data_IF_108786097064
#
_entry.id   IF_108786097064
#
_cell.length_a   1.000
_cell.length_b   1.000
_cell.length_c   1.000
_cell.angle_alpha   90.00
_cell.angle_beta   90.00
_cell.angle_gamma   90.00
#
_symmetry.space_group_name_H-M   'P 1'
#
loop_
_entity.id
_entity.type
_entity.pdbx_description
1 polymer ?
#
# COMPACT_ATOMS: atom_id res chain seq x y z
N UNK A 1 2.82 -1.49 12.20
CA UNK A 1 3.97 -1.75 12.89
C UNK A 1 4.27 -3.22 13.12
N UNK A 2 2.98 -4.04 13.51
CA UNK A 2 3.01 -5.63 13.72
C UNK A 2 2.90 -6.38 13.02
N UNK A 3 2.84 -5.83 11.50
CA UNK A 3 3.05 -6.64 10.45
C UNK A 3 4.47 -7.21 10.14
N UNK A 4 5.07 -6.50 10.27
CA UNK A 4 6.68 -6.68 9.94
C UNK A 4 7.43 -7.96 10.44
N UNK A 5 7.01 -7.99 11.87
CA UNK A 5 8.23 -9.53 12.50
C UNK A 5 6.78 -10.48 11.98
N UNK A 6 5.88 -10.25 11.68
CA UNK A 6 4.90 -11.32 11.26
C UNK A 6 5.36 -12.04 9.76
N UNK A 7 5.87 -10.98 9.13
CA UNK A 7 6.09 -11.30 7.53
C UNK A 7 7.55 -12.01 8.02
N UNK A 8 8.66 -11.34 8.38
CA UNK A 8 9.72 -12.08 9.17
C UNK A 8 9.24 -13.29 9.10
N UNK A 9 8.40 -13.76 10.32
CA UNK A 9 8.54 -14.99 11.01
C UNK A 9 7.33 -16.08 9.59
N UNK A 10 6.65 -15.16 8.39
CA UNK A 10 6.20 -16.09 7.76
C UNK A 10 6.93 -16.45 6.81
N UNK A 11 7.82 -15.72 6.44
CA UNK A 11 8.46 -15.98 4.67
C UNK A 11 9.84 -17.47 4.97
N UNK A 12 9.62 -17.98 3.93
CA UNK A 12 10.72 -19.08 3.73
C UNK A 12 12.24 -18.61 3.75
N UNK A 13 12.77 -19.75 4.35
CA UNK A 13 14.41 -19.77 3.98
C UNK A 13 14.58 -19.36 2.88
N UNK A 14 15.92 -18.67 2.42
CA UNK A 14 16.28 -17.81 1.10
C UNK A 14 14.69 -16.96 0.55
N UNK A 15 14.03 -16.32 1.79
CA UNK A 15 13.01 -15.98 0.72
C UNK A 15 13.28 -13.94 1.51
N UNK A 16 12.32 -13.18 0.39
CA UNK A 16 12.51 -12.33 0.49
C UNK A 16 11.18 -11.02 1.24
N UNK A 17 11.51 -10.66 2.26
CA UNK A 17 10.12 -9.46 2.64
C UNK A 17 10.44 -8.08 2.13
N UNK A 18 9.66 -8.02 1.34
CA UNK A 18 9.29 -6.47 0.91
C UNK A 18 8.49 -5.39 1.74
N UNK A 19 8.88 -4.59 2.36
CA UNK A 19 8.44 -3.57 3.10
C UNK A 19 8.06 -2.19 2.06
N UNK A 20 6.75 -1.81 1.93
CA UNK A 20 6.00 -0.93 1.05
C UNK A 20 5.74 0.00 1.73
N UNK A 21 5.16 -0.18 3.00
CA UNK A 21 4.52 0.94 4.08
C UNK A 21 5.16 1.87 4.93
N UNK A 22 4.99 3.12 5.14
CA UNK A 22 5.62 3.86 6.43
C UNK A 22 4.82 3.87 7.44
N UNK A 23 5.67 3.73 8.51
CA UNK A 23 5.30 3.09 9.65
C UNK A 23 5.21 4.43 10.75
N UNK A 24 5.28 5.41 9.88
CA UNK A 24 4.68 6.85 10.59
C UNK A 24 6.02 7.31 11.73
N UNK A 25 6.94 6.65 11.34
CA UNK A 25 7.92 6.91 12.14
C UNK A 25 8.26 6.10 13.39
N UNK A 26 7.37 4.87 13.87
CA UNK A 26 7.56 3.89 14.33
C UNK A 26 8.68 2.83 14.09
N UNK A 27 9.28 2.45 15.50
CA UNK A 27 10.39 1.35 15.40
C UNK A 27 9.60 -0.26 15.98
N UNK A 28 10.14 -0.77 14.85
CA UNK A 28 9.91 -2.18 15.11
C UNK A 28 11.41 -3.16 15.03
N UNK A 29 10.53 -3.99 16.20
CA UNK A 29 12.13 -5.63 16.61
C UNK A 29 11.75 -6.09 15.64
N UNK A 30 12.85 -6.78 15.20
CA UNK A 30 13.17 -8.06 13.99
C UNK A 30 14.37 -8.58 14.53
N UNK A 31 14.02 -10.15 14.63
CA UNK A 31 14.80 -11.39 15.10
C UNK A 31 16.02 -11.21 14.16
N UNK A 32 17.37 -10.46 14.30
CA UNK A 32 18.44 -10.52 13.40
C UNK A 32 19.12 -11.63 12.93
N UNK A 33 18.81 -13.10 14.22
CA UNK A 33 19.59 -14.04 13.88
C UNK A 33 18.50 -14.93 12.97
N UNK A 34 17.33 -14.85 12.81
CA UNK A 34 16.42 -15.44 11.93
C UNK A 34 16.65 -15.18 10.60
N UNK A 35 17.00 -13.90 10.64
CA UNK A 35 17.09 -13.36 9.12
C UNK A 35 18.40 -13.75 8.67
N UNK A 36 19.58 -13.51 9.21
CA UNK A 36 20.91 -14.30 9.29
C UNK A 36 21.04 -15.65 9.03
N UNK A 37 19.92 -16.86 10.12
CA UNK A 37 20.39 -17.85 9.53
C UNK A 37 19.50 -18.45 8.64
N UNK A 38 18.68 -17.97 8.10
CA UNK A 38 17.25 -18.09 7.15
C UNK A 38 17.88 -18.05 6.05
N UNK A 39 19.03 -17.07 5.62
CA UNK A 39 18.91 -16.20 4.56
C UNK A 39 18.03 -15.49 4.10
N UNK A 40 17.21 -14.61 5.01
CA UNK A 40 16.05 -14.00 4.38
C UNK A 40 16.68 -12.37 4.51
N UNK A 41 16.01 -11.81 3.10
CA UNK A 41 16.34 -10.59 2.38
C UNK A 41 15.34 -9.62 2.85
N UNK A 42 15.18 -8.28 3.67
CA UNK A 42 14.52 -7.30 3.92
C UNK A 42 14.76 -6.46 3.18
N UNK A 43 14.23 -5.54 2.26
CA UNK A 43 14.09 -5.08 1.67
C UNK A 43 12.95 -3.79 1.67
N UNK A 44 13.61 -2.76 1.51
CA UNK A 44 13.04 -1.39 1.80
C UNK A 44 12.34 -1.08 0.34
N UNK A 45 11.42 -1.13 0.30
CA UNK A 45 10.49 -0.57 -1.56
C UNK A 45 9.45 0.78 -1.60
N UNK A 46 9.80 1.71 -2.31
CA UNK A 46 9.64 2.78 -2.12
C UNK A 46 8.50 2.27 -3.45
N UNK A 47 6.77 2.71 -3.28
CA UNK A 47 6.30 2.56 -4.43
C UNK A 47 6.28 3.67 -5.29
N UNK A 48 5.68 2.95 -6.33
CA UNK A 48 5.57 3.37 -7.65
C UNK A 48 6.62 4.52 -8.41
N UNK A 49 7.72 3.98 -8.40
CA UNK A 49 8.40 5.14 -9.02
C UNK A 49 8.58 4.55 -10.57
N UNK A 50 8.48 5.28 -11.31
CA UNK A 50 8.01 5.58 -13.01
C UNK A 50 7.21 4.28 -13.39
N UNK A 51 6.08 3.85 -12.24
CA UNK A 51 5.07 3.12 -12.73
C UNK A 51 3.51 3.61 -13.37
N UNK A 52 3.71 5.09 -13.46
CA UNK A 52 2.68 6.25 -13.89
C UNK A 52 2.11 5.48 -15.39
N UNK A 53 3.26 5.94 -16.17
CA UNK A 53 3.41 5.50 -17.66
C UNK A 53 2.64 4.59 -18.28
N UNK A 54 3.26 2.63 -17.75
CA UNK A 54 2.79 1.96 -17.58
C UNK A 54 0.95 1.07 -17.07
N UNK A 55 1.04 1.74 -15.72
CA UNK A 55 -0.74 2.47 -15.29
C UNK A 55 -1.41 2.75 -15.83
N UNK A 56 -0.90 4.06 -16.78
CA UNK A 56 -1.87 4.77 -17.99
C UNK A 56 -2.66 3.75 -18.94
N UNK A 57 -1.27 3.23 -19.52
CA UNK A 57 -1.54 2.40 -21.03
C UNK A 57 -2.59 1.33 -20.39
N UNK A 58 -2.42 0.57 -18.99
CA UNK A 58 -3.38 -0.49 -18.55
C UNK A 58 -4.40 0.22 -18.73
N UNK A 59 -4.70 1.38 -18.27
CA UNK A 59 -6.02 1.81 -18.07
C UNK A 59 -7.31 2.64 -19.37
N UNK A 60 -5.73 3.15 -20.39
CA UNK A 60 -6.45 3.27 -21.47
C UNK A 60 -7.10 1.89 -22.63
N UNK A 61 -6.16 1.20 -22.28
CA UNK A 61 -6.34 -0.33 -23.48
C UNK A 61 -7.43 -1.26 -22.47
N UNK A 62 -8.12 -0.58 -21.33
CA UNK A 62 -9.09 -1.41 -20.77
C UNK A 62 -8.68 -2.82 -19.83
N UNK A 63 -7.17 -2.81 -19.90
CA UNK A 63 -6.78 -4.30 -19.14
C UNK A 63 -7.01 -4.12 -17.56
N UNK A 64 -7.18 -2.68 -17.29
CA UNK A 64 -7.16 -2.41 -15.62
C UNK A 64 -7.84 -1.30 -15.62
N UNK A 65 -8.91 -1.77 -14.77
CA UNK A 65 -10.38 -0.97 -14.40
C UNK A 65 -10.25 -0.54 -13.02
N UNK A 66 -9.94 0.83 -12.91
CA UNK A 66 -9.95 1.57 -11.87
C UNK A 66 -11.72 1.86 -11.17
N UNK A 67 -12.82 1.88 -11.63
CA UNK A 67 -14.43 1.60 -11.27
C UNK A 67 -14.53 0.96 -10.19
N UNK A 68 -14.34 -0.19 -9.78
CA UNK A 68 -14.01 -0.64 -8.19
C UNK A 68 -13.73 -0.52 -7.14
N UNK A 69 -13.00 0.93 -7.20
CA UNK A 69 -12.11 1.62 -6.61
C UNK A 69 -12.66 3.12 -6.37
N UNK A 70 -13.43 3.77 -7.23
CA UNK A 70 -14.13 5.05 -7.22
C UNK A 70 -15.20 4.56 -6.57
N UNK A 71 -15.65 4.85 -5.33
CA UNK A 71 -16.53 4.18 -4.83
C UNK A 71 -17.87 5.33 -4.46
N UNK A 72 -17.32 6.24 -4.28
CA UNK A 72 -18.08 7.94 -4.21
C UNK A 72 -17.20 8.72 -4.74
N UNK A 73 -18.71 9.73 -5.64
CA UNK A 73 -18.28 11.50 -5.91
C UNK A 73 -18.39 12.25 -5.39
N UNK A 74 -17.59 13.49 -4.36
CA UNK A 74 -18.25 14.87 -3.59
C UNK A 74 -17.45 15.81 -4.46
N UNK A 75 -18.51 16.97 -4.42
CA UNK A 75 -18.45 18.16 -5.00
C UNK A 75 -17.21 18.81 -4.41
N UNK A 76 -16.64 19.49 -4.34
CA UNK A 76 -15.18 20.21 -4.06
C UNK A 76 -15.86 20.59 -2.23
N UNK A 77 -16.55 21.35 -2.17
CA UNK A 77 -17.56 21.80 -1.23
C UNK A 77 -17.77 21.22 -0.25
N UNK A 78 -17.77 19.90 -0.46
CA UNK A 78 -18.04 18.45 0.63
C UNK A 78 -17.21 18.08 0.72
N UNK A 79 -15.62 18.49 0.54
CA UNK A 79 -14.16 17.59 1.34
C UNK A 79 -14.38 16.76 2.18
N UNK A 80 -14.58 17.43 3.25
CA UNK A 80 -14.87 16.75 4.78
C UNK A 80 -15.62 15.92 4.86
N UNK A 81 -16.76 15.86 3.58
CA UNK A 81 -18.40 14.05 3.77
C UNK A 81 -17.00 13.02 3.11
N UNK A 82 -16.01 13.58 2.75
CA UNK A 82 -14.99 12.46 1.61
C UNK A 82 -14.01 12.20 3.04
N UNK A 83 -13.26 13.03 3.48
CA UNK A 83 -12.72 12.45 4.59
C UNK A 83 -13.27 12.02 5.34
N UNK A 84 -14.51 11.80 5.97
CA UNK A 84 -15.68 11.39 6.98
C UNK A 84 -15.78 9.84 6.46
N UNK A 85 -15.73 9.94 5.47
CA UNK A 85 -15.95 8.25 4.80
C UNK A 85 -14.92 7.94 4.10
N UNK A 86 -13.87 8.54 4.16
CA UNK A 86 -12.61 7.22 4.01
C UNK A 86 -12.58 7.02 5.70
N UNK A 87 -12.59 7.79 6.81
CA UNK A 87 -11.87 7.73 8.34
C UNK A 87 -13.50 6.60 8.71
N UNK A 88 -14.66 6.35 8.67
CA UNK A 88 -15.02 5.44 8.24
C UNK A 88 -15.26 4.05 7.65
N UNK A 89 -14.24 4.11 6.60
CA UNK A 89 -14.17 2.80 5.42
C UNK A 89 -15.23 2.62 4.66
N UNK A 90 -15.54 3.64 4.67
CA UNK A 90 -17.28 3.77 4.24
C UNK A 90 -16.88 3.79 2.09
N UNK A 91 -15.86 4.66 1.99
CA UNK A 91 -14.83 5.31 0.80
C UNK A 91 -13.75 4.41 0.95
N UNK A 92 -13.30 3.39 -0.58
CA UNK A 92 -11.69 3.11 -0.98
C UNK A 92 -10.90 4.44 -1.45
N UNK A 93 -11.80 5.00 -2.61
CA UNK A 93 -11.12 6.25 -3.23
C UNK A 93 -12.05 7.24 -4.02
N UNK A 94 -12.80 8.05 -3.26
CA UNK A 94 -13.47 9.36 -3.12
C UNK A 94 -12.90 9.92 -3.95
N UNK A 95 -13.76 10.49 -4.93
CA UNK A 95 -13.01 11.76 -5.91
C UNK A 95 -13.75 13.23 -5.58
N UNK A 96 -12.78 13.93 -5.75
CA UNK A 96 -13.13 15.36 -5.70
C UNK A 96 -13.94 15.76 -7.18
N UNK A 97 -15.04 16.61 -7.50
CA UNK A 97 -15.35 17.34 -8.62
C UNK A 97 -15.34 18.59 -8.35
N UNK A 98 -15.00 19.35 -9.36
CA UNK A 98 -15.18 20.81 -9.26
C UNK A 98 -15.89 21.50 -9.77
#
# INVERSE_FOLDING_TARGET
>A
PATVPWAVASVRRGGTVALLGLTGGARVEVEVDRLTLDEIDLLGVRSSPNAYPAMIDLLATGAVSAKPLTTHVYPLNRVHDAFTALERREAVRPILTM
#
